data_IF_574869096822
#
_entry.id   IF_574869096822
#
_cell.length_a   1.000
_cell.length_b   1.000
_cell.length_c   1.000
_cell.angle_alpha   90.00
_cell.angle_beta   90.00
_cell.angle_gamma   90.00
#
_symmetry.space_group_name_H-M   'P 1'
#
loop_
_entity.id
_entity.type
_entity.pdbx_description
1 polymer ?
#
# COMPACT_ATOMS: atom_id res chain seq x y z
N UNK A 1 6.23 -6.45 9.64
CA UNK A 1 5.56 -5.90 8.47
C UNK A 1 6.48 -5.00 7.81
N UNK A 2 7.83 -5.26 7.27
CA UNK A 2 8.88 -4.19 7.12
C UNK A 2 8.89 -4.02 5.13
N UNK A 3 7.72 -4.67 4.43
CA UNK A 3 7.89 -4.40 3.20
C UNK A 3 6.48 -4.40 2.57
N UNK A 4 6.06 -3.31 2.83
CA UNK A 4 4.79 -3.38 2.74
C UNK A 4 4.45 -3.44 0.99
N UNK A 5 5.09 -2.91 0.48
CA UNK A 5 5.03 -3.04 -1.14
C UNK A 5 4.96 -4.33 -1.76
N UNK A 6 5.47 -5.84 -1.13
CA UNK A 6 5.39 -6.67 -1.30
C UNK A 6 3.70 -7.45 -1.27
N UNK A 7 2.96 -7.02 -0.15
CA UNK A 7 1.18 -6.84 -0.19
C UNK A 7 0.77 -6.53 -1.24
N UNK A 8 1.25 -5.33 -1.73
CA UNK A 8 0.45 -4.07 -3.14
C UNK A 8 1.23 -5.47 -4.45
N UNK A 9 2.29 -5.80 -4.72
CA UNK A 9 2.61 -6.90 -5.48
C UNK A 9 1.56 -8.19 -5.68
N UNK A 10 1.45 -8.94 -4.58
CA UNK A 10 0.73 -10.29 -4.47
C UNK A 10 -0.86 -9.54 -4.87
N UNK A 11 -1.14 -8.91 -4.30
CA UNK A 11 -2.94 -8.11 -4.44
C UNK A 11 -2.80 -7.71 -6.13
N UNK A 12 -1.56 -7.25 -7.41
CA UNK A 12 -1.67 -7.22 -8.60
C UNK A 12 -1.38 -8.34 -9.14
N UNK A 13 -0.68 -9.50 -8.36
CA UNK A 13 -0.78 -10.79 -9.41
C UNK A 13 -1.66 -11.54 -8.90
N UNK A 14 -2.86 -11.01 -7.79
CA UNK A 14 -4.12 -11.65 -7.69
C UNK A 14 -4.85 -10.88 -8.02
N UNK A 15 -4.95 -9.90 -8.63
CA UNK A 15 -5.66 -8.95 -9.35
C UNK A 15 -6.98 -8.39 -9.15
N UNK A 16 -6.52 -8.66 -7.53
CA UNK A 16 -7.91 -8.45 -6.53
C UNK A 16 -7.66 -7.68 -5.19
N UNK A 17 -8.00 -6.30 -4.74
CA UNK A 17 -7.65 -5.87 -3.68
C UNK A 17 -7.78 -6.36 -2.31
N UNK A 18 -8.49 -7.36 -1.65
CA UNK A 18 -8.99 -8.18 -0.62
C UNK A 18 -9.15 -9.73 -1.17
N UNK A 19 -8.44 -10.51 -1.47
CA UNK A 19 -8.77 -11.55 -2.00
C UNK A 19 -8.98 -12.63 -1.20
N UNK A 20 -9.07 -12.35 -0.17
CA UNK A 20 -9.04 -13.85 1.23
C UNK A 20 -10.41 -13.26 1.65
N UNK A 21 -11.13 -14.46 1.70
CA UNK A 21 -12.59 -14.55 1.96
C UNK A 21 -12.56 -14.19 3.66
N UNK A 22 -13.57 -13.37 4.49
CA UNK A 22 -13.75 -13.54 5.83
C UNK A 22 -12.63 -12.96 6.87
N UNK A 23 -11.28 -12.44 5.78
CA UNK A 23 -10.74 -11.42 6.38
C UNK A 23 -10.73 -9.69 6.65
N UNK A 24 -12.12 -9.71 6.57
CA UNK A 24 -12.67 -8.13 6.82
C UNK A 24 -14.07 -8.58 6.33
N UNK A 25 -14.48 -6.92 6.37
CA UNK A 25 -16.31 -6.90 6.16
C UNK A 25 -16.17 -6.95 4.26
N UNK A 26 -17.12 -7.96 4.05
CA UNK A 26 -17.67 -7.91 2.53
C UNK A 26 -19.17 -7.82 2.42
N UNK A 27 -19.13 -6.89 2.23
CA UNK A 27 -20.91 -6.22 1.56
C UNK A 27 -21.15 -7.21 0.43
N UNK A 28 -22.02 -8.02 0.28
CA UNK A 28 -22.95 -8.13 -0.52
C UNK A 28 -23.49 -7.30 -1.42
N UNK A 29 -23.11 -7.66 -2.79
CA UNK A 29 -22.97 -7.13 -3.89
C UNK A 29 -23.44 -8.05 -5.49
N UNK A 30 -24.15 -7.00 -6.16
CA UNK A 30 -24.00 -7.71 -7.55
C UNK A 30 -22.68 -8.15 -8.16
N UNK A 31 -21.46 -7.16 -8.44
CA UNK A 31 -20.46 -7.12 -8.73
C UNK A 31 -19.44 -6.64 -7.69
N UNK A 32 -18.40 -7.58 -7.74
CA UNK A 32 -17.20 -6.94 -6.92
C UNK A 32 -16.48 -6.29 -7.34
N UNK A 33 -16.42 -4.90 -6.95
CA UNK A 33 -15.23 -3.82 -6.86
C UNK A 33 -14.63 -3.51 -6.92
N UNK A 34 -13.36 -4.32 -5.80
CA UNK A 34 -11.77 -4.97 -5.19
C UNK A 34 -11.49 -5.51 -6.44
N UNK A 35 -11.66 -5.96 -7.88
CA UNK A 35 -11.32 -6.54 -8.70
C UNK A 35 -10.43 -5.65 -9.43
N UNK A 36 -9.60 -6.36 -10.01
CA UNK A 36 -8.37 -5.23 -10.80
C UNK A 36 -8.67 -5.99 -12.10
N UNK A 37 -9.64 -5.02 -12.88
CA UNK A 37 -9.78 -5.68 -14.23
C UNK A 37 -8.72 -4.90 -15.37
N UNK A 38 -8.77 -4.24 -14.89
CA UNK A 38 -7.64 -2.94 -15.77
C UNK A 38 -5.92 -2.72 -14.93
N UNK A 39 -4.88 -3.20 -15.75
CA UNK A 39 -3.95 -3.14 -14.89
C UNK A 39 -3.46 -1.64 -14.81
N UNK A 40 -3.21 -1.25 -13.43
CA UNK A 40 -3.25 -0.01 -13.23
C UNK A 40 -1.59 1.04 -13.48
N UNK A 41 -1.63 1.34 -13.79
CA UNK A 41 0.00 2.44 -14.39
C UNK A 41 0.73 2.57 -12.77
N UNK A 42 0.07 2.53 -11.58
CA UNK A 42 -0.06 3.11 -10.26
C UNK A 42 -0.78 2.58 -9.06
N UNK A 43 -0.22 1.60 -7.99
CA UNK A 43 -0.76 0.89 -7.49
C UNK A 43 -0.25 2.05 -6.26
N UNK A 44 -1.19 2.69 -4.55
CA UNK A 44 -0.91 3.10 -3.94
C UNK A 44 -1.97 2.15 -2.80
N UNK A 45 -1.28 2.01 -1.47
CA UNK A 45 -1.57 1.14 -0.46
C UNK A 45 -1.53 1.95 0.98
N UNK A 46 -2.17 1.89 1.22
CA UNK A 46 -2.08 2.84 3.01
C UNK A 46 -2.13 1.78 4.27
N UNK A 47 -2.72 2.32 5.36
CA UNK A 47 -3.30 1.24 6.15
C UNK A 47 -2.13 1.09 7.33
N UNK A 48 -1.11 0.51 6.79
CA UNK A 48 0.46 -0.37 7.28
C UNK A 48 1.06 0.82 7.70
N UNK A 49 1.10 2.14 7.58
CA UNK A 49 1.79 3.06 8.37
C UNK A 49 3.45 3.17 8.12
N UNK A 50 3.50 2.03 7.01
CA UNK A 50 5.07 2.22 6.72
C UNK A 50 5.39 2.26 4.75
N UNK A 51 6.08 3.24 4.81
CA UNK A 51 6.42 3.90 3.69
C UNK A 51 7.35 2.56 2.91
N UNK A 52 7.11 1.70 1.91
CA UNK A 52 7.31 0.96 1.01
C UNK A 52 7.52 1.33 -0.57
N UNK A 53 8.05 1.06 -1.90
CA UNK A 53 7.89 1.33 -3.06
C UNK A 53 8.68 0.06 -3.77
N UNK A 54 7.86 0.04 -4.89
CA UNK A 54 8.43 -1.50 -5.72
C UNK A 54 7.86 -1.27 -7.13
N UNK A 55 8.72 -1.28 -8.10
CA UNK A 55 8.08 -1.29 -9.46
C UNK A 55 7.94 -3.19 -9.90
N UNK A 56 6.79 -3.10 -10.24
CA UNK A 56 6.62 -4.72 -10.91
C UNK A 56 5.78 -4.80 -11.93
N UNK A 57 6.58 -5.30 -12.93
CA UNK A 57 5.74 -5.77 -14.46
C UNK A 57 5.08 -4.10 -15.12
N UNK A 58 6.04 -2.85 -14.80
CA UNK A 58 5.59 -1.31 -15.40
C UNK A 58 4.54 -0.98 -14.56
N UNK A 59 3.93 -1.95 -13.32
CA UNK A 59 3.00 -0.94 -12.03
C UNK A 59 4.16 -0.17 -11.17
N UNK A 60 4.14 0.73 -10.88
CA UNK A 60 4.50 1.52 -9.48
C UNK A 60 3.67 1.13 -8.52
N UNK A 61 4.46 0.14 -7.28
CA UNK A 61 3.65 0.03 -6.13
C UNK A 61 3.63 1.22 -5.11
N UNK A 62 2.92 1.79 -4.12
CA UNK A 62 3.84 2.79 -3.12
C UNK A 62 2.83 2.26 -2.30
N UNK A 63 3.29 1.86 -0.94
CA UNK A 63 2.85 2.26 0.01
C UNK A 63 3.15 3.38 0.70
N UNK A 64 2.06 3.55 1.00
CA UNK A 64 2.45 5.10 1.70
C UNK A 64 2.24 5.08 2.87
N UNK A 65 3.65 6.00 4.05
CA UNK A 65 3.36 6.37 4.74
C UNK A 65 2.36 6.74 5.74
N UNK A 66 2.36 7.38 7.08
CA UNK A 66 1.86 7.91 7.77
C UNK A 66 1.73 8.72 8.35
N UNK A 67 0.92 9.79 9.25
CA UNK A 67 1.01 11.30 9.90
C UNK A 67 0.57 10.72 11.24
N UNK A 68 0.78 10.03 11.92
CA UNK A 68 0.50 8.98 13.22
C UNK A 68 1.51 8.61 14.02
N UNK A 69 1.54 8.93 14.96
CA UNK A 69 2.96 8.80 15.49
C UNK A 69 2.45 7.34 16.52
N UNK A 70 3.67 6.04 16.50
CA UNK A 70 3.34 5.11 16.99
C UNK A 70 2.64 5.22 18.13
N UNK A 71 1.34 4.21 18.21
CA UNK A 71 0.94 3.99 19.21
C UNK A 71 0.92 2.57 20.54
N UNK A 72 0.15 2.78 22.05
CA UNK A 72 0.91 1.53 22.46
C UNK A 72 0.20 -0.09 21.97
N UNK A 73 -0.68 0.53 20.79
CA UNK A 73 -1.42 -1.05 20.14
C UNK A 73 -0.09 -1.56 19.31
N UNK A 74 0.67 -0.42 18.15
CA UNK A 74 1.42 -0.53 17.74
C UNK A 74 2.47 -1.29 18.26
N UNK A 75 3.04 -1.19 19.21
CA UNK A 75 4.20 -1.18 20.00
C UNK A 75 4.45 -2.47 20.45
N UNK A 76 3.18 -2.75 21.46
CA UNK A 76 2.68 -3.93 21.46
C UNK A 76 2.45 -5.35 20.34
N UNK A 77 2.44 -4.77 19.70
CA UNK A 77 2.67 -5.58 17.83
C UNK A 77 4.13 -5.77 17.18
N UNK A 78 4.87 -5.29 18.00
CA UNK A 78 6.14 -4.75 17.60
C UNK A 78 6.18 -4.30 15.82
N UNK A 79 5.17 -3.27 15.88
CA UNK A 79 4.95 -2.21 14.54
C UNK A 79 5.39 -0.62 14.66
N UNK A 80 6.59 -0.77 13.55
CA UNK A 80 7.04 -0.02 13.73
C UNK A 80 6.78 1.61 12.83
N UNK A 81 5.98 2.25 13.05
CA UNK A 81 5.86 2.95 11.80
C UNK A 81 6.56 4.44 11.00
N UNK A 82 6.90 4.71 9.86
CA UNK A 82 7.20 5.86 9.55
C UNK A 82 6.66 7.13 9.59
N UNK A 83 6.22 7.67 10.43
CA UNK A 83 5.67 8.76 10.59
C UNK A 83 5.95 10.13 9.73
N UNK A 84 5.57 10.92 9.03
CA UNK A 84 6.44 12.21 8.15
C UNK A 84 7.20 12.46 7.17
N UNK A 85 6.89 10.87 6.11
CA UNK A 85 7.34 10.49 5.18
C UNK A 85 6.80 10.78 4.22
N UNK A 86 6.54 11.64 2.95
CA UNK A 86 5.64 11.94 1.68
C UNK A 86 6.32 11.75 0.54
N UNK A 87 6.01 10.33 -0.24
CA UNK A 87 6.16 10.14 -1.45
C UNK A 87 6.22 10.65 -2.88
N UNK A 88 6.80 11.43 -3.77
CA UNK A 88 6.98 12.22 -4.31
C UNK A 88 6.68 11.08 -6.19
N UNK A 89 5.72 11.06 -6.83
CA UNK A 89 6.45 10.57 -7.97
C UNK A 89 6.20 10.92 -9.00
N UNK A 90 7.48 10.91 -9.86
CA UNK A 90 7.56 11.35 -10.99
C UNK A 90 6.41 10.97 -12.13
N UNK A 91 5.36 11.27 -12.84
CA UNK A 91 4.92 10.56 -13.85
C UNK A 91 5.49 10.76 -15.10
N UNK A 92 6.35 11.49 -15.78
CA UNK A 92 6.84 10.75 -16.93
C UNK A 92 8.20 10.33 -16.46
N UNK A 93 9.07 10.38 -15.71
CA UNK A 93 10.08 9.65 -15.34
C UNK A 93 9.54 8.22 -14.69
N UNK A 94 9.02 8.25 -13.74
CA UNK A 94 8.54 7.15 -12.84
C UNK A 94 9.55 7.57 -11.49
N UNK A 95 10.18 8.06 -11.41
CA UNK A 95 11.06 8.42 -10.21
C UNK A 95 10.21 9.20 -9.03
N UNK A 96 10.63 8.07 -7.78
CA UNK A 96 10.33 8.19 -6.68
C UNK A 96 11.38 9.05 -5.51
N UNK A 97 11.00 10.37 -5.05
CA UNK A 97 11.18 10.87 -4.35
C UNK A 97 11.08 11.24 -2.67
N UNK A 98 11.33 10.96 -1.82
CA UNK A 98 10.85 11.30 -0.42
C UNK A 98 11.13 12.73 0.40
N UNK A 99 10.02 13.37 0.65
CA UNK A 99 10.22 14.36 2.01
C UNK A 99 9.97 14.01 3.04
N UNK A 100 10.80 14.19 4.03
CA UNK A 100 10.95 14.28 5.44
C UNK A 100 10.48 15.05 6.31
N UNK A 101 9.33 15.16 6.55
CA UNK A 101 8.40 15.98 7.84
C UNK A 101 8.22 15.69 8.95
N UNK A 102 9.56 14.57 9.56
CA UNK A 102 9.31 14.09 11.03
C UNK A 102 10.34 15.11 12.15
#
# INVERSE_FOLDING_TARGET
MDKPELVGEFLLRKRHLGPSHASGLITPASFDPLIIDTVPDILTTGHIHKLGFKMYRGVNILATSCFQRMTSYMQKLGHHPTPGFVPLLNLKSRQIKVMNFT
#
